data_IF_489499744790
#
_entry.id   IF_489499744790
#
_cell.length_a   1.000
_cell.length_b   1.000
_cell.length_c   1.000
_cell.angle_alpha   90.00
_cell.angle_beta   90.00
_cell.angle_gamma   90.00
#
_symmetry.space_group_name_H-M   'P 1'
#
loop_
_entity.id
_entity.type
_entity.pdbx_description
1 polymer ?
#
# COMPACT_ATOMS: atom_id res chain seq x y z
N UNK A 1 -6.94 16.44 -13.34
CA UNK A 1 -5.39 15.53 -12.97
C UNK A 1 -3.90 16.57 -13.21
N UNK A 2 -3.88 16.79 -14.44
CA UNK A 2 -2.67 17.60 -14.24
C UNK A 2 -2.45 18.74 -13.06
N UNK A 3 -3.63 19.28 -13.10
CA UNK A 3 -3.77 20.69 -11.45
C UNK A 3 -3.71 20.24 -10.38
N UNK A 4 -4.15 19.00 -10.17
CA UNK A 4 -4.31 18.19 -9.09
C UNK A 4 -2.46 17.74 -8.51
N UNK A 5 -1.70 16.99 -9.27
CA UNK A 5 -0.57 16.70 -9.66
C UNK A 5 0.27 18.04 -9.17
N UNK A 6 0.38 19.46 -10.11
CA UNK A 6 0.81 20.19 -9.33
C UNK A 6 0.80 21.40 -8.48
N UNK A 7 -0.87 20.74 -7.79
CA UNK A 7 -0.85 21.54 -6.57
C UNK A 7 -0.41 20.53 -5.63
N UNK A 8 -1.17 19.43 -5.51
CA UNK A 8 0.20 18.22 -4.42
C UNK A 8 1.23 18.68 -4.47
N UNK A 9 2.12 18.61 -5.28
CA UNK A 9 3.53 18.45 -5.81
C UNK A 9 4.24 19.74 -4.86
N UNK A 10 3.20 21.07 -5.40
CA UNK A 10 3.63 22.13 -4.53
C UNK A 10 3.47 22.20 -3.29
N UNK A 11 2.34 21.79 -2.38
CA UNK A 11 1.83 21.17 -1.19
C UNK A 11 3.24 20.81 -0.84
N UNK A 12 3.45 19.71 -1.07
CA UNK A 12 4.11 18.67 -0.43
C UNK A 12 6.12 18.84 -0.56
N UNK A 13 6.04 19.96 -1.54
CA UNK A 13 7.44 20.77 -1.52
C UNK A 13 7.84 22.05 -0.51
N UNK A 14 6.71 22.57 0.16
CA UNK A 14 6.71 23.35 0.55
C UNK A 14 6.59 22.61 1.73
N UNK A 15 5.89 21.60 2.53
CA UNK A 15 5.75 21.13 3.76
C UNK A 15 7.23 20.26 3.89
N UNK A 16 7.97 20.05 2.78
CA UNK A 16 9.51 19.59 2.99
C UNK A 16 10.16 20.61 3.29
N UNK A 17 10.06 21.81 2.89
CA UNK A 17 10.90 22.85 3.08
C UNK A 17 10.62 23.49 4.15
N UNK A 18 9.44 23.82 4.87
CA UNK A 18 9.10 24.08 6.38
C UNK A 18 9.73 23.12 7.64
N UNK A 19 10.17 21.90 7.12
CA UNK A 19 10.36 20.91 8.08
C UNK A 19 12.57 21.56 8.59
N UNK A 20 12.20 21.58 9.72
CA UNK A 20 14.18 21.73 9.95
C UNK A 20 14.89 20.88 9.79
N UNK A 21 16.27 21.68 9.13
CA UNK A 21 17.14 20.98 8.53
C UNK A 21 16.94 20.68 7.71
N UNK A 22 18.42 20.12 6.63
CA UNK A 22 18.35 19.85 5.45
C UNK A 22 18.73 18.50 4.65
N UNK A 23 19.04 17.89 3.25
CA UNK A 23 19.31 16.52 3.35
C UNK A 23 20.98 16.42 3.28
N UNK A 24 21.53 18.01 3.18
CA UNK A 24 22.99 17.66 3.00
C UNK A 24 23.34 18.05 4.58
N UNK A 25 22.42 18.32 5.58
CA UNK A 25 22.97 18.36 7.16
C UNK A 25 23.04 17.08 7.77
N UNK A 26 21.61 16.15 7.18
CA UNK A 26 21.34 14.55 7.00
C UNK A 26 22.97 13.93 6.50
N UNK A 27 23.15 14.25 5.48
CA UNK A 27 24.36 13.42 4.89
C UNK A 27 25.69 13.70 5.62
N UNK A 28 25.67 14.83 5.87
CA UNK A 28 27.17 15.08 6.99
C UNK A 28 26.94 14.72 8.46
N UNK A 29 25.73 14.25 8.73
CA UNK A 29 25.53 13.51 10.19
C UNK A 29 25.58 11.79 9.76
N UNK A 30 25.28 11.68 8.87
CA UNK A 30 25.17 10.24 8.65
C UNK A 30 27.07 9.61 8.26
N UNK A 31 27.83 10.98 7.69
CA UNK A 31 29.10 10.24 7.06
C UNK A 31 29.85 10.86 8.75
N UNK A 32 29.64 11.44 9.49
CA UNK A 32 30.41 11.59 10.46
C UNK A 32 29.97 10.36 11.26
N UNK A 33 29.07 10.29 11.53
CA UNK A 33 28.41 8.66 12.26
C UNK A 33 29.09 7.51 12.05
N UNK A 34 29.52 7.52 10.71
CA UNK A 34 30.50 6.40 9.87
C UNK A 34 32.17 6.58 9.94
N UNK A 35 32.35 7.51 10.12
CA UNK A 35 33.30 8.10 10.63
C UNK A 35 34.48 8.22 11.65
N UNK A 36 33.10 7.77 12.90
CA UNK A 36 33.76 7.79 14.26
C UNK A 36 34.23 6.12 14.35
N UNK A 37 34.02 5.09 13.06
CA UNK A 37 34.22 4.13 13.23
C UNK A 37 35.83 3.53 12.46
N UNK A 38 36.09 4.68 12.25
CA UNK A 38 37.52 4.51 10.80
C UNK A 38 38.23 5.66 11.39
N UNK A 39 39.12 5.82 12.23
CA UNK A 39 39.89 7.32 12.55
C UNK A 39 40.64 7.50 11.37
N UNK A 40 40.37 8.16 10.17
CA UNK A 40 40.94 8.65 9.33
C UNK A 40 40.45 10.78 9.56
N UNK A 41 41.19 10.96 9.70
CA UNK A 41 40.91 12.86 9.72
C UNK A 41 40.57 13.58 8.52
N UNK A 42 40.40 12.51 7.45
CA UNK A 42 40.38 12.98 6.29
C UNK A 42 38.75 13.47 5.64
N UNK A 43 38.01 12.95 6.07
CA UNK A 43 36.56 13.27 5.69
C UNK A 43 35.95 13.46 6.14
N UNK A 44 35.98 14.61 7.22
CA UNK A 44 34.80 15.90 7.53
C UNK A 44 34.85 17.30 6.20
N UNK A 45 33.58 17.08 5.53
CA UNK A 45 33.21 17.71 5.14
C UNK A 45 33.43 19.65 5.46
N UNK A 46 34.21 19.99 4.63
CA UNK A 46 34.38 21.69 5.26
C UNK A 46 33.34 22.53 5.25
N UNK A 47 33.44 23.42 5.40
CA UNK A 47 32.13 24.21 5.59
C UNK A 47 32.03 25.12 4.27
N UNK A 48 33.13 25.20 3.34
CA UNK A 48 32.84 25.29 2.05
C UNK A 48 32.52 24.50 1.06
N UNK A 49 32.99 23.11 1.33
CA UNK A 49 32.72 21.84 0.43
C UNK A 49 30.57 21.89 0.88
N UNK A 50 30.16 22.29 1.94
CA UNK A 50 28.89 21.80 2.39
C UNK A 50 28.29 23.33 1.67
N UNK A 51 28.70 24.21 1.71
CA UNK A 51 27.95 25.31 1.20
C UNK A 51 27.65 25.26 -0.52
N UNK A 52 29.15 24.74 -0.87
CA UNK A 52 29.36 24.39 -2.76
C UNK A 52 28.31 23.25 -3.10
N UNK A 53 27.72 22.15 -2.23
CA UNK A 53 26.87 21.53 -2.01
C UNK A 53 25.54 21.67 -1.98
N UNK A 54 24.68 22.55 -1.23
CA UNK A 54 23.84 23.41 -0.63
C UNK A 54 23.39 24.46 -2.32
N UNK A 55 24.28 24.58 -2.77
CA UNK A 55 24.40 25.80 -4.14
C UNK A 55 23.88 24.66 -5.22
N UNK A 56 24.74 23.78 -5.28
CA UNK A 56 24.60 22.18 -6.56
C UNK A 56 23.37 21.64 -6.49
N UNK A 57 22.30 21.84 -5.46
CA UNK A 57 21.61 21.18 -5.29
C UNK A 57 20.09 22.44 -4.70
N UNK A 58 20.46 23.64 -5.13
CA UNK A 58 19.29 24.45 -5.36
C UNK A 58 18.91 24.71 -3.86
N UNK A 59 19.93 24.36 -2.65
CA UNK A 59 18.64 24.03 -1.42
C UNK A 59 19.12 26.21 -0.94
N UNK A 60 19.65 26.97 -1.43
CA UNK A 60 20.03 28.12 -1.47
C UNK A 60 19.03 29.10 -1.74
N UNK A 61 18.47 28.68 -2.82
CA UNK A 61 17.05 29.40 -3.49
C UNK A 61 15.53 29.37 -2.87
N UNK A 62 15.05 30.04 -2.77
CA UNK A 62 13.53 30.03 -2.14
C UNK A 62 13.01 28.95 -2.63
N UNK A 63 11.80 28.13 -1.51
CA UNK A 63 11.13 26.70 -2.43
C UNK A 63 10.38 26.88 -3.60
N UNK A 64 10.10 28.05 -4.43
CA UNK A 64 9.60 28.42 -5.48
C UNK A 64 10.46 28.28 -6.92
N UNK A 65 11.67 28.57 -6.32
CA UNK A 65 12.63 28.21 -7.52
C UNK A 65 13.08 26.86 -7.46
N UNK A 66 12.98 26.24 -6.27
CA UNK A 66 13.41 24.86 -6.27
C UNK A 66 12.20 24.22 -6.94
N UNK A 67 10.82 24.38 -6.51
CA UNK A 67 10.27 23.43 -7.08
C UNK A 67 9.99 23.65 -8.79
N UNK A 68 10.13 24.91 -9.07
CA UNK A 68 10.53 25.06 -10.46
C UNK A 68 11.46 24.19 -11.21
N UNK A 69 12.29 24.68 -10.64
CA UNK A 69 13.66 23.70 -11.40
C UNK A 69 13.41 22.16 -11.20
N UNK A 70 12.97 21.81 -10.43
CA UNK A 70 12.64 20.28 -10.07
C UNK A 70 11.62 19.74 -11.46
N UNK A 71 10.63 20.78 -11.68
CA UNK A 71 9.61 20.65 -12.46
C UNK A 71 9.79 20.90 -13.93
N UNK A 72 11.09 21.24 -14.08
CA UNK A 72 11.59 21.37 -15.12
C UNK A 72 12.33 20.38 -15.61
N UNK A 73 12.95 20.06 -14.91
CA UNK A 73 13.87 18.50 -14.92
C UNK A 73 13.22 17.64 -15.08
N UNK A 74 11.85 17.63 -14.70
CA UNK A 74 11.10 15.99 -14.62
C UNK A 74 10.21 16.23 -16.11
N UNK A 75 10.27 17.32 -16.40
CA UNK A 75 9.25 17.18 -17.43
C UNK A 75 9.41 18.20 -18.59
N UNK A 76 10.87 18.15 -18.84
CA UNK A 76 11.41 18.66 -20.02
C UNK A 76 12.54 18.08 -20.44
N UNK A 77 13.65 17.56 -19.14
CA UNK A 77 14.66 17.07 -19.13
C UNK A 77 14.26 15.42 -18.91
N UNK A 78 13.10 14.89 -18.23
CA UNK A 78 12.70 13.91 -18.05
C UNK A 78 13.76 13.23 -17.23
N UNK A 79 14.39 13.52 -16.02
CA UNK A 79 14.99 13.61 -15.25
C UNK A 79 14.63 13.42 -13.63
N UNK A 80 14.41 12.54 -13.10
CA UNK A 80 13.79 12.32 -11.50
C UNK A 80 15.19 12.25 -10.92
N UNK A 81 16.42 12.97 -11.25
CA UNK A 81 17.32 12.76 -10.42
C UNK A 81 18.10 11.29 -9.47
N UNK A 82 18.91 11.74 -8.41
CA UNK A 82 19.66 10.42 -8.27
C UNK A 82 18.99 10.57 -6.64
N UNK A 83 18.93 9.80 -5.45
CA UNK A 83 18.60 10.09 -4.27
C UNK A 83 20.09 10.42 -3.93
N UNK A 84 20.33 11.23 -2.74
CA UNK A 84 21.73 12.11 -2.13
C UNK A 84 22.17 10.79 -1.39
N UNK A 85 21.45 10.10 -0.75
CA UNK A 85 22.06 9.30 0.31
C UNK A 85 22.55 8.27 -0.30
N UNK A 86 21.34 7.11 -1.49
CA UNK A 86 21.98 5.81 -1.99
C UNK A 86 22.59 6.11 -3.18
N UNK A 87 22.58 7.34 -4.00
CA UNK A 87 23.43 7.47 -5.28
C UNK A 87 22.83 7.23 -6.57
N UNK A 88 21.63 6.27 -6.24
CA UNK A 88 21.06 5.10 -6.99
C UNK A 88 20.10 6.15 -8.27
N UNK A 89 19.40 5.74 -8.92
CA UNK A 89 18.39 6.61 -9.81
C UNK A 89 17.12 6.69 -9.25
N UNK A 90 16.31 7.50 -9.04
CA UNK A 90 15.28 7.66 -7.98
C UNK A 90 14.45 6.95 -9.13
N UNK A 91 14.19 7.02 -10.18
CA UNK A 91 13.29 5.97 -11.31
C UNK A 91 13.36 4.73 -10.52
N UNK A 92 14.91 3.84 -10.45
CA UNK A 92 14.69 2.29 -10.06
C UNK A 92 14.83 2.50 -9.13
N UNK A 93 14.61 3.09 -8.22
CA UNK A 93 14.07 3.00 -6.46
C UNK A 93 13.01 2.61 -6.45
N UNK A 94 11.72 3.63 -6.90
CA UNK A 94 10.69 3.56 -6.70
C UNK A 94 10.00 2.83 -7.51
N UNK A 95 10.49 1.98 -8.77
CA UNK A 95 9.78 1.21 -9.60
C UNK A 95 9.99 -0.37 -9.10
N UNK A 96 11.74 -0.43 -8.71
CA UNK A 96 11.25 -1.47 -7.77
C UNK A 96 10.96 -1.78 -6.40
N UNK A 97 10.40 -0.87 -5.18
CA UNK A 97 9.80 -0.94 -4.68
C UNK A 97 8.29 -1.34 -4.52
N UNK A 98 8.08 -0.49 -5.35
CA UNK A 98 6.37 -0.29 -6.28
C UNK A 98 5.72 -1.56 -6.74
N UNK A 99 6.93 -2.53 -7.39
CA UNK A 99 6.72 -3.80 -7.62
C UNK A 99 6.29 -4.96 -6.31
N UNK A 100 7.44 -4.19 -5.32
CA UNK A 100 7.49 -5.33 -4.12
C UNK A 100 5.61 -4.96 -3.51
N UNK A 101 5.29 -4.03 -3.22
CA UNK A 101 4.44 -3.41 -2.39
C UNK A 101 3.05 -3.73 -3.20
N UNK A 102 3.26 -3.98 -5.10
CA UNK A 102 2.19 -4.27 -5.58
C UNK A 102 2.00 -5.76 -5.14
N UNK A 103 2.90 -6.65 -5.02
CA UNK A 103 2.85 -8.28 -4.83
C UNK A 103 2.32 -8.49 -3.73
N UNK A 104 2.89 -7.38 -2.46
CA UNK A 104 2.46 -8.10 -1.17
C UNK A 104 0.71 -7.27 -1.07
N UNK A 105 0.07 -6.39 -1.40
CA UNK A 105 -0.97 -6.06 -1.30
C UNK A 105 -1.63 -6.72 -2.37
N UNK A 106 -1.70 -7.14 -3.39
CA UNK A 106 -2.61 -8.07 -4.59
C UNK A 106 -2.75 -9.35 -3.60
N UNK A 107 -1.22 -10.21 -3.47
CA UNK A 107 -1.56 -11.06 -2.48
C UNK A 107 -2.16 -11.22 -1.29
N UNK A 108 -2.46 -9.71 -0.41
CA UNK A 108 -3.54 -9.75 0.68
C UNK A 108 -4.56 -9.43 0.37
N UNK A 109 -4.60 -8.92 -0.57
CA UNK A 109 -5.88 -8.25 -1.37
C UNK A 109 -7.33 -9.71 -1.78
N UNK A 110 -6.45 -10.71 -2.78
CA UNK A 110 -6.62 -11.47 -3.10
C UNK A 110 -7.22 -12.60 -2.32
N UNK A 111 -6.55 -13.26 -1.32
CA UNK A 111 -6.57 -13.70 -0.03
C UNK A 111 -7.50 -13.29 0.95
N UNK A 112 -7.48 -12.06 1.21
CA UNK A 112 -8.83 -11.25 2.32
C UNK A 112 -10.02 -11.58 1.40
N UNK A 113 -10.22 -11.16 0.41
CA UNK A 113 -11.32 -11.40 -0.53
C UNK A 113 -11.80 -12.60 -0.21
N UNK A 114 -10.76 -13.41 -0.86
CA UNK A 114 -11.62 -14.82 -1.66
C UNK A 114 -12.08 -15.60 -0.28
N UNK A 115 -11.03 -15.37 0.92
CA UNK A 115 -11.62 -15.63 2.41
C UNK A 115 -12.79 -15.02 3.14
N UNK A 116 -12.40 -14.06 2.67
CA UNK A 116 -14.02 -13.34 3.63
C UNK A 116 -15.06 -13.62 2.46
N UNK A 117 -15.40 -13.56 0.75
CA UNK A 117 -16.40 -14.41 0.69
C UNK A 117 -17.03 -15.87 0.88
N UNK A 118 -15.93 -16.76 0.73
CA UNK A 118 -16.40 -17.89 1.00
C UNK A 118 -17.12 -17.80 2.56
N UNK A 119 -16.48 -17.19 3.62
CA UNK A 119 -16.79 -17.18 5.23
C UNK A 119 -17.97 -16.62 5.69
N UNK A 120 -18.37 -15.45 4.48
CA UNK A 120 -19.65 -14.28 4.25
C UNK A 120 -20.27 -15.25 4.07
N UNK A 121 -20.63 -15.81 3.04
CA UNK A 121 -21.25 -16.74 2.01
C UNK A 121 -22.33 -18.43 3.23
N UNK A 122 -20.86 -18.67 3.61
CA UNK A 122 -20.93 -19.87 4.60
C UNK A 122 -22.14 -19.06 6.01
N UNK A 123 -21.68 -17.95 6.33
CA UNK A 123 -21.96 -17.77 7.71
C UNK A 123 -23.38 -17.18 7.34
N UNK A 124 -23.52 -16.58 6.39
CA UNK A 124 -25.19 -16.19 5.98
C UNK A 124 -25.96 -17.51 6.16
N UNK A 125 -25.48 -18.89 5.53
CA UNK A 125 -25.95 -20.13 6.10
C UNK A 125 -26.28 -20.48 7.31
N UNK A 126 -25.26 -19.75 8.14
CA UNK A 126 -25.45 -20.30 8.91
C UNK A 126 -26.57 -19.25 10.46
N UNK A 127 -26.93 -18.08 9.61
CA UNK A 127 -27.72 -16.60 10.49
C UNK A 127 -28.35 -17.71 11.50
N UNK A 128 -27.85 -16.64 13.20
CA UNK A 128 -29.04 -17.18 14.02
C UNK A 128 -28.56 -18.42 15.15
N UNK A 129 -27.26 -18.81 14.29
CA UNK A 129 -26.94 -19.89 15.30
C UNK A 129 -25.46 -20.09 16.15
N UNK A 130 -25.27 -20.29 16.53
CA UNK A 130 -24.07 -20.57 18.13
C UNK A 130 -23.00 -19.81 16.69
N UNK A 131 -22.66 -20.63 15.89
CA UNK A 131 -21.49 -20.01 14.85
C UNK A 131 -21.62 -18.59 14.27
N UNK A 132 -22.94 -18.04 14.06
CA UNK A 132 -22.73 -16.33 13.79
C UNK A 132 -22.39 -15.84 15.17
N UNK A 133 -22.64 -16.53 16.14
CA UNK A 133 -22.49 -15.37 17.02
C UNK A 133 -21.31 -15.29 17.08
N UNK A 134 -20.09 -16.24 17.60
CA UNK A 134 -19.12 -17.04 17.73
C UNK A 134 -18.39 -15.92 16.34
N UNK A 135 -18.30 -15.87 15.54
CA UNK A 135 -17.76 -15.21 13.98
C UNK A 135 -17.83 -13.94 14.04
N UNK A 136 -19.00 -13.56 14.67
CA UNK A 136 -19.62 -12.34 14.57
C UNK A 136 -18.60 -11.42 15.54
N UNK A 137 -18.70 -12.21 16.94
CA UNK A 137 -18.22 -11.69 18.06
C UNK A 137 -16.13 -11.60 17.81
N UNK A 138 -15.78 -12.63 17.23
CA UNK A 138 -14.02 -12.50 16.66
C UNK A 138 -14.03 -11.60 15.52
N UNK A 139 -14.96 -11.44 14.44
CA UNK A 139 -14.85 -10.19 13.86
C UNK A 139 -15.04 -8.67 14.33
N UNK A 140 -16.01 -8.69 14.96
CA UNK A 140 -15.97 -7.63 15.90
C UNK A 140 -14.51 -7.21 16.31
N UNK A 141 -14.09 -8.09 17.41
CA UNK A 141 -12.88 -7.81 18.16
C UNK A 141 -11.78 -8.03 17.23
N UNK A 142 -11.55 -8.45 15.90
CA UNK A 142 -10.46 -8.30 15.18
C UNK A 142 -10.47 -7.14 14.81
N UNK A 143 -11.88 -6.34 14.14
CA UNK A 143 -11.70 -5.17 13.75
C UNK A 143 -11.68 -3.96 14.83
N UNK A 144 -11.60 -4.49 15.81
CA UNK A 144 -11.50 -3.07 17.47
C UNK A 144 -10.27 -3.50 17.88
N UNK A 145 -9.70 -4.73 17.26
CA UNK A 145 -8.34 -4.65 17.95
C UNK A 145 -7.24 -3.24 17.09
N UNK A 146 -6.12 -2.55 17.51
CA UNK A 146 -5.41 -1.58 17.14
C UNK A 146 -4.37 -2.57 15.74
N UNK A 147 -4.77 -2.35 14.72
CA UNK A 147 -3.96 -2.86 13.69
C UNK A 147 -2.17 -2.82 14.02
N UNK A 148 -1.63 -2.20 14.37
CA UNK A 148 -0.31 -1.52 15.17
C UNK A 148 0.20 -3.06 15.74
N UNK A 149 -0.51 -2.91 17.09
CA UNK A 149 -0.74 -4.03 18.27
C UNK A 149 -0.40 -5.30 17.34
N UNK A 150 -1.35 -5.41 16.77
CA UNK A 150 -1.40 -6.72 16.16
C UNK A 150 -0.38 -7.45 15.23
N UNK A 151 0.24 -6.28 14.72
CA UNK A 151 1.25 -6.63 13.99
C UNK A 151 2.72 -6.75 14.78
N UNK A 152 2.80 -5.57 15.70
CA UNK A 152 3.83 -6.13 16.76
C UNK A 152 3.58 -7.70 17.57
N UNK A 153 2.45 -7.68 17.97
CA UNK A 153 2.19 -9.19 18.37
C UNK A 153 2.69 -10.11 17.45
N UNK A 154 2.57 -10.08 16.15
CA UNK A 154 3.01 -11.30 15.05
C UNK A 154 4.26 -10.92 15.09
N UNK A 155 5.23 -10.31 15.33
CA UNK A 155 6.41 -9.71 14.71
C UNK A 155 7.14 -10.35 16.34
N UNK A 156 6.38 -10.19 17.62
CA UNK A 156 7.51 -11.21 18.62
C UNK A 156 7.01 -11.98 18.47
N UNK A 157 5.63 -12.79 18.18
CA UNK A 157 5.63 -14.21 18.25
C UNK A 157 6.64 -15.24 17.17
N UNK A 158 6.85 -14.51 16.15
CA UNK A 158 8.18 -14.57 15.40
C UNK A 158 8.94 -14.82 15.54
N UNK A 159 9.52 -14.35 16.19
CA UNK A 159 11.12 -13.20 17.25
C UNK A 159 11.16 -14.46 18.48
N UNK A 160 10.17 -15.11 19.56
CA UNK A 160 9.94 -15.75 20.70
C UNK A 160 9.83 -17.50 20.17
N UNK A 161 9.32 -18.02 18.90
CA UNK A 161 9.10 -19.21 18.38
C UNK A 161 10.18 -19.91 17.69
N UNK A 162 10.63 -18.66 17.01
CA UNK A 162 11.74 -18.33 15.57
C UNK A 162 10.73 -19.63 14.04
N UNK A 163 9.11 -19.95 14.11
CA UNK A 163 8.41 -20.30 13.76
C UNK A 163 8.40 -19.90 11.94
N UNK A 164 8.50 -18.53 11.90
CA UNK A 164 8.22 -17.57 10.76
C UNK A 164 9.68 -16.92 11.13
N UNK A 165 10.32 -16.22 10.23
CA UNK A 165 11.12 -15.44 9.59
C UNK A 165 10.79 -13.83 10.26
N UNK A 166 11.34 -12.93 10.88
CA UNK A 166 11.06 -11.79 11.30
C UNK A 166 11.34 -10.76 10.43
N UNK A 167 11.72 -11.27 9.58
CA UNK A 167 11.50 -9.81 8.23
C UNK A 167 11.10 -10.21 6.85
N UNK A 168 10.31 -9.98 6.41
CA UNK A 168 8.99 -10.16 5.07
C UNK A 168 9.89 -10.10 3.97
N UNK A 169 11.13 -10.17 3.59
CA UNK A 169 11.92 -10.33 2.48
C UNK A 169 13.20 -11.41 2.93
N UNK A 170 12.99 -12.17 1.84
CA UNK A 170 14.44 -13.36 1.87
C UNK A 170 15.93 -12.55 1.79
N UNK A 171 17.02 -12.82 2.63
CA UNK A 171 18.27 -12.27 2.62
C UNK A 171 19.15 -12.91 1.30
N UNK A 172 18.61 -13.81 0.91
CA UNK A 172 19.08 -14.59 -0.31
C UNK A 172 18.81 -13.93 -1.50
N UNK A 173 20.16 -13.64 -2.45
CA UNK A 173 19.97 -13.30 -3.52
C UNK A 173 19.59 -14.04 -4.46
N UNK A 174 18.67 -13.81 -5.81
CA UNK A 174 18.22 -14.96 -6.38
C UNK A 174 19.33 -15.63 -7.14
N UNK A 175 19.92 -16.87 -6.61
CA UNK A 175 20.62 -17.20 -6.89
C UNK A 175 20.55 -18.42 -8.50
N UNK A 176 19.77 -17.66 -8.95
CA UNK A 176 19.14 -18.56 -10.24
C UNK A 176 18.19 -19.60 -10.29
N UNK A 177 17.53 -20.32 -9.28
CA UNK A 177 16.35 -20.93 -8.98
C UNK A 177 15.13 -19.93 -8.54
N UNK A 178 14.23 -20.34 -9.54
CA UNK A 178 13.78 -19.39 -9.30
C UNK A 178 12.25 -20.64 -8.32
N UNK A 179 12.23 -21.34 -8.49
CA UNK A 179 11.20 -22.34 -7.50
C UNK A 179 11.34 -22.26 -6.11
N UNK A 180 13.09 -22.35 -6.22
CA UNK A 180 13.45 -21.95 -4.51
C UNK A 180 13.56 -20.73 -3.74
N UNK A 181 14.08 -19.67 -4.91
CA UNK A 181 13.59 -18.03 -4.50
C UNK A 181 12.07 -17.83 -4.02
N UNK A 182 10.92 -18.13 -5.18
CA UNK A 182 9.68 -18.29 -4.88
C UNK A 182 9.20 -18.77 -3.60
N UNK A 183 9.60 -20.36 -3.33
CA UNK A 183 9.25 -20.49 -1.87
C UNK A 183 9.99 -19.80 -0.45
N UNK A 184 10.82 -19.54 -0.53
CA UNK A 184 11.18 -19.20 0.49
C UNK A 184 10.69 -17.62 0.57
N UNK A 185 10.27 -17.15 -0.53
CA UNK A 185 9.45 -15.41 -0.73
C UNK A 185 8.57 -15.58 0.02
N UNK A 186 7.65 -16.27 -0.63
CA UNK A 186 6.01 -16.98 0.23
C UNK A 186 6.35 -17.02 1.35
N UNK A 187 7.40 -17.84 1.89
CA UNK A 187 7.52 -18.20 3.49
C UNK A 187 8.18 -17.06 4.26
N UNK A 188 8.66 -16.13 4.15
CA UNK A 188 8.80 -14.60 4.19
C UNK A 188 7.31 -14.24 4.35
N UNK A 189 6.52 -14.20 3.04
CA UNK A 189 5.61 -12.98 3.70
C UNK A 189 4.50 -13.80 3.96
N UNK A 190 4.10 -14.68 5.03
CA UNK A 190 3.51 -15.80 5.68
C UNK A 190 3.04 -14.50 6.70
N UNK A 191 3.42 -13.97 7.53
CA UNK A 191 3.32 -13.29 8.72
C UNK A 191 2.57 -11.92 8.11
N UNK A 192 3.41 -10.82 7.57
CA UNK A 192 3.03 -10.00 6.45
C UNK A 192 1.40 -10.08 5.91
N UNK A 193 1.24 -11.25 5.41
CA UNK A 193 -0.37 -11.80 5.16
C UNK A 193 -1.09 -11.80 5.69
N UNK A 194 -0.67 -13.00 6.69
CA UNK A 194 -1.34 -13.39 8.45
C UNK A 194 -2.31 -11.73 9.03
N UNK A 195 -0.83 -10.57 8.94
CA UNK A 195 -1.46 -9.08 9.57
C UNK A 195 -2.22 -8.55 9.04
N UNK A 196 -1.68 -8.18 7.67
CA UNK A 196 -3.35 -8.05 6.51
C UNK A 196 -4.37 -8.14 6.61
N UNK A 197 -4.91 -9.74 6.66
CA UNK A 197 -5.78 -10.85 6.60
C UNK A 197 -6.79 -10.38 7.92
N UNK A 198 -5.74 -10.60 8.82
CA UNK A 198 -6.15 -10.44 10.49
C UNK A 198 -7.32 -9.00 10.71
N UNK A 199 -6.44 -7.83 10.22
CA UNK A 199 -6.63 -6.55 10.40
C UNK A 199 -7.66 -6.06 9.20
N UNK A 200 -7.85 -6.78 7.81
CA UNK A 200 -9.24 -6.39 7.27
C UNK A 200 -10.34 -7.73 7.06
N UNK A 201 -10.28 -9.07 7.93
CA UNK A 201 -11.26 -10.21 8.03
C UNK A 201 -12.43 -9.87 8.49
N UNK A 202 -12.18 -8.82 10.20
CA UNK A 202 -13.44 -8.49 10.66
C UNK A 202 -14.19 -7.45 10.37
N UNK A 203 -14.00 -6.43 9.10
CA UNK A 203 -14.98 -5.49 8.45
C UNK A 203 -15.57 -6.60 7.01
N UNK A 204 -14.63 -7.09 6.00
CA UNK A 204 -14.94 -7.43 4.95
C UNK A 204 -15.90 -8.91 5.36
N UNK A 205 -15.66 -9.59 6.13
CA UNK A 205 -16.87 -10.46 6.74
C UNK A 205 -18.30 -10.16 7.10
N UNK A 206 -18.35 -9.24 7.60
CA UNK A 206 -19.18 -8.42 8.34
C UNK A 206 -20.14 -7.94 7.53
N UNK A 207 -19.78 -7.16 6.70
CA UNK A 207 -20.18 -6.56 5.56
C UNK A 207 -20.75 -7.69 4.66
N UNK A 208 -19.84 -8.46 3.71
CA UNK A 208 -20.32 -9.91 2.93
C UNK A 208 -21.81 -10.36 3.57
N UNK A 209 -21.38 -10.97 4.85
CA UNK A 209 -22.70 -11.64 5.39
C UNK A 209 -23.54 -10.71 5.89
N UNK A 210 -23.69 -9.18 5.89
CA UNK A 210 -25.19 -8.12 6.19
C UNK A 210 -25.54 -8.36 4.66
N UNK A 211 -24.67 -7.55 3.73
CA UNK A 211 -25.07 -7.84 2.60
C UNK A 211 -25.87 -9.02 1.70
N UNK A 212 -25.08 -10.31 1.99
CA UNK A 212 -25.90 -11.86 1.77
C UNK A 212 -27.31 -11.31 2.61
N UNK A 213 -27.34 -11.58 3.67
CA UNK A 213 -28.74 -11.37 4.15
C UNK A 213 -29.71 -10.92 3.72
N UNK A 214 -29.16 -9.44 3.59
CA UNK A 214 -30.01 -8.39 3.02
C UNK A 214 -30.40 -8.95 1.43
N UNK A 215 -29.70 -9.29 0.78
CA UNK A 215 -30.28 -10.59 -0.51
C UNK A 215 -31.23 -11.60 -0.52
N UNK A 216 -30.81 -12.30 0.46
CA UNK A 216 -31.95 -13.34 0.81
C UNK A 216 -33.15 -12.78 1.70
N UNK A 217 -33.15 -12.18 1.87
CA UNK A 217 -34.74 -11.40 2.56
C UNK A 217 -35.73 -10.99 1.47
N UNK A 218 -35.34 -10.75 -0.24
CA UNK A 218 -35.61 -10.44 -0.98
C UNK A 218 -36.74 -10.99 -1.76
N UNK A 219 -37.78 -10.40 -2.54
CA UNK A 219 -38.67 -11.02 -3.38
C UNK A 219 -38.48 -11.93 -4.38
N UNK A 220 -37.98 -11.49 -5.00
CA UNK A 220 -37.04 -12.67 -5.75
C UNK A 220 -36.69 -14.27 -5.19
N UNK A 221 -36.10 -13.99 -4.06
CA UNK A 221 -35.66 -15.34 -3.61
C UNK A 221 -36.68 -16.00 -3.44
N UNK A 222 -38.02 -15.87 -2.44
CA UNK A 222 -38.68 -16.29 -2.15
C UNK A 222 -39.83 -16.72 -3.73
N UNK A 223 -39.68 -16.28 -4.63
CA UNK A 223 -39.76 -16.59 -5.81
C UNK A 223 -38.83 -17.92 -6.39
N UNK A 224 -37.89 -17.85 -6.34
CA UNK A 224 -36.72 -18.96 -6.11
C UNK A 224 -37.24 -20.04 -5.81
N UNK A 225 -37.53 -20.00 -4.14
CA UNK A 225 -37.85 -21.02 -3.32
C UNK A 225 -39.06 -21.45 -3.82
N UNK A 226 -40.19 -20.76 -4.42
CA UNK A 226 -41.63 -21.20 -4.62
C UNK A 226 -41.42 -22.30 -6.43
N UNK A 227 -40.22 -22.14 -6.59
CA UNK A 227 -40.15 -22.94 -7.94
C UNK A 227 -39.19 -24.12 -7.26
N UNK A 228 -38.98 -24.36 -6.33
CA UNK A 228 -38.11 -25.14 -5.85
C UNK A 228 -36.82 -25.79 -6.01
N UNK A 229 -36.24 -24.24 -6.20
CA UNK A 229 -34.35 -24.00 -6.76
C UNK A 229 -34.30 -24.71 -5.47
N UNK A 230 -32.82 -25.46 -5.07
CA UNK A 230 -32.19 -25.73 -4.05
C UNK A 230 -31.23 -24.26 -3.44
N UNK A 231 -31.27 -24.50 -2.15
CA UNK A 231 -31.04 -23.36 -1.26
C UNK A 231 -29.57 -23.03 -1.73
N UNK A 232 -28.43 -23.71 -2.01
CA UNK A 232 -27.04 -23.64 -2.08
C UNK A 232 -26.92 -22.89 -3.39
N UNK A 233 -28.34 -23.20 -4.54
CA UNK A 233 -28.07 -22.36 -5.87
C UNK A 233 -28.53 -21.27 -5.43
N UNK A 234 -29.73 -21.17 -4.81
CA UNK A 234 -29.89 -19.42 -4.74
C UNK A 234 -28.96 -18.51 -3.96
N UNK A 235 -28.38 -18.93 -2.90
CA UNK A 235 -27.21 -18.50 -2.76
C UNK A 235 -25.39 -18.10 -3.33
N UNK A 236 -25.00 -18.80 -3.77
CA UNK A 236 -24.13 -19.10 -4.49
C UNK A 236 -24.09 -18.46 -6.03
N UNK A 237 -25.34 -18.55 -6.91
CA UNK A 237 -25.68 -17.89 -8.17
C UNK A 237 -26.81 -16.67 -7.91
N UNK A 238 -27.51 -16.43 -7.40
CA UNK A 238 -28.30 -15.60 -7.35
C UNK A 238 -28.37 -14.10 -6.31
N UNK A 239 -28.30 -14.84 -5.14
CA UNK A 239 -27.72 -13.83 -3.98
C UNK A 239 -26.38 -13.34 -4.31
N UNK A 240 -25.69 -14.39 -3.94
CA UNK A 240 -23.83 -13.85 -4.06
C UNK A 240 -23.61 -13.13 -5.50
N UNK A 241 -23.95 -12.73 -6.55
CA UNK A 241 -24.33 -12.10 -7.61
C UNK A 241 -24.72 -11.16 -7.37
N UNK A 242 -25.72 -10.63 -6.50
CA UNK A 242 -26.00 -9.15 -6.62
C UNK A 242 -25.15 -8.66 -5.62
N UNK A 243 -24.63 -9.70 -4.05
CA UNK A 243 -23.82 -9.16 -3.23
C UNK A 243 -22.76 -8.31 -3.51
N UNK A 244 -22.29 -8.68 -4.88
CA UNK A 244 -21.09 -8.40 -5.84
C UNK A 244 -21.50 -6.66 -5.67
N UNK A 245 -22.45 -6.54 -6.06
CA UNK A 245 -22.50 -4.89 -6.28
C UNK A 245 -21.57 -3.91 -5.62
N UNK A 246 -21.81 -3.89 -4.55
CA UNK A 246 -21.14 -2.86 -3.85
C UNK A 246 -19.84 -2.86 -3.74
N UNK A 247 -19.10 -3.93 -4.11
CA UNK A 247 -17.76 -4.72 -4.34
C UNK A 247 -16.75 -4.00 -5.90
N UNK A 248 -18.08 -4.19 -6.54
CA UNK A 248 -17.77 -3.99 -7.99
C UNK A 248 -17.92 -2.10 -8.15
N UNK A 249 -18.74 -1.28 -7.39
CA UNK A 249 -19.17 -0.18 -7.17
C UNK A 249 -17.35 0.28 -6.24
N UNK A 250 -16.85 -0.36 -5.26
CA UNK A 250 -15.99 -0.35 -4.69
C UNK A 250 -14.54 -0.56 -5.25
N UNK A 251 -14.42 -0.87 -6.73
CA UNK A 251 -13.25 -1.83 -7.02
C UNK A 251 -12.65 -0.55 -7.46
N UNK A 252 -12.89 1.03 -7.84
CA UNK A 252 -12.05 2.02 -7.93
C UNK A 252 -11.09 2.52 -6.56
N UNK A 253 -11.56 2.24 -5.30
CA UNK A 253 -10.60 2.58 -4.15
C UNK A 253 -9.77 1.39 -4.46
N UNK A 254 -9.62 0.39 -4.90
CA UNK A 254 -8.90 -0.78 -4.24
C UNK A 254 -8.08 -0.53 -4.98
N UNK A 255 -7.82 -0.31 -6.29
CA UNK A 255 -6.74 0.54 -7.13
C UNK A 255 -5.95 1.25 -6.76
N UNK A 256 -6.42 2.42 -5.64
CA UNK A 256 -5.88 3.42 -4.99
C UNK A 256 -4.72 2.46 -3.93
N UNK A 257 -5.36 1.80 -3.53
CA UNK A 257 -5.11 0.77 -2.14
C UNK A 257 -3.61 0.05 -2.25
N UNK A 258 -3.81 -0.49 -3.64
CA UNK A 258 -2.64 -1.51 -4.30
C UNK A 258 -1.27 -0.71 -4.20
N UNK A 259 -1.53 0.56 -5.01
CA UNK A 259 -0.11 1.56 -5.21
C UNK A 259 0.07 1.93 -3.99
N UNK A 260 -0.73 2.42 -2.74
CA UNK A 260 -0.17 3.39 -1.50
C UNK A 260 0.63 2.41 -0.96
N UNK A 261 0.37 1.59 -0.61
CA UNK A 261 1.36 0.54 -0.28
C UNK A 261 0.32 0.52 1.64
N UNK A 262 1.49 0.11 2.32
CA UNK A 262 1.43 -0.64 4.11
C UNK A 262 2.31 -0.17 4.68
N UNK A 263 2.51 1.05 4.70
CA UNK A 263 3.62 1.61 5.29
C UNK A 263 3.72 1.44 6.27
N UNK A 264 2.83 1.06 7.46
CA UNK A 264 3.28 0.43 8.95
C UNK A 264 3.62 -1.38 8.70
N UNK A 265 2.92 -2.17 7.80
CA UNK A 265 3.44 -3.24 8.05
C UNK A 265 4.70 -3.91 7.21
N UNK A 266 4.78 -2.36 6.06
CA UNK A 266 6.59 -2.80 5.63
C UNK A 266 7.65 -2.40 6.52
N UNK A 267 6.80 -1.67 7.38
CA UNK A 267 8.34 -1.11 8.36
C UNK A 267 8.19 -1.94 9.29
N UNK A 268 7.20 -2.09 9.98
CA UNK A 268 7.58 -3.37 11.13
C UNK A 268 8.26 -4.85 10.37
N UNK A 269 7.46 -5.40 9.60
CA UNK A 269 8.44 -6.39 8.98
C UNK A 269 9.13 -6.46 8.06
N UNK A 270 10.10 -4.86 7.79
CA UNK A 270 11.31 -4.67 7.26
C UNK A 270 10.90 -4.61 5.65
N UNK A 271 10.14 -5.01 5.38
CA UNK A 271 9.73 -5.61 3.88
C UNK A 271 9.96 -4.27 2.54
N UNK A 272 10.63 -4.55 1.74
CA UNK A 272 11.46 -3.33 0.79
C UNK A 272 10.02 -3.06 -0.12
N UNK A 273 9.57 -2.36 0.39
CA UNK A 273 8.24 -1.37 -0.28
C UNK A 273 8.07 -0.08 -0.38
N UNK A 274 7.15 0.10 -1.17
CA UNK A 274 7.35 1.97 -1.41
C UNK A 274 6.84 2.91 -0.42
N UNK A 275 5.89 2.59 0.65
CA UNK A 275 5.68 2.78 1.75
C UNK A 275 7.29 3.03 2.81
N UNK A 276 7.38 1.97 2.68
CA UNK A 276 8.93 2.37 3.72
C UNK A 276 9.98 3.18 3.14
N UNK A 277 10.23 3.06 1.70
CA UNK A 277 10.95 3.91 0.83
C UNK A 277 10.60 5.32 1.04
N UNK A 278 9.06 5.59 0.70
CA UNK A 278 8.75 6.85 1.26
C UNK A 278 9.03 7.56 2.39
N UNK A 279 8.79 6.97 3.81
CA UNK A 279 8.83 7.14 5.16
C UNK A 279 10.36 7.07 5.09
N UNK A 280 11.40 6.24 4.69
CA UNK A 280 13.06 6.17 4.86
C UNK A 280 13.30 7.83 3.96
N UNK A 281 13.09 8.15 3.04
CA UNK A 281 12.60 9.34 2.26
C UNK A 281 12.24 11.23 3.03
N UNK A 282 11.70 11.07 3.38
CA UNK A 282 11.03 11.82 4.35
C UNK A 282 11.81 12.14 5.86
N UNK A 283 12.55 11.20 6.26
CA UNK A 283 13.45 11.30 7.89
C UNK A 283 14.33 11.45 7.09
N UNK A 284 15.22 11.23 5.96
CA UNK A 284 16.35 12.31 5.57
C UNK A 284 16.05 12.90 4.59
N UNK A 285 14.62 13.37 4.33
CA UNK A 285 14.67 14.88 3.41
C UNK A 285 15.32 15.09 1.90
N UNK A 286 15.27 13.39 1.35
CA UNK A 286 15.40 13.06 0.31
C UNK A 286 14.38 14.12 -0.73
N UNK A 287 14.59 15.09 -0.75
CA UNK A 287 13.44 15.57 -1.86
C UNK A 287 13.06 15.41 -3.01
N UNK A 288 14.41 15.07 -3.50
CA UNK A 288 14.26 14.04 -4.95
C UNK A 288 13.22 12.77 -5.35
N UNK A 289 13.54 11.83 -3.78
CA UNK A 289 12.85 10.55 -3.96
C UNK A 289 11.69 10.67 -3.42
N UNK A 290 11.35 11.87 -2.48
CA UNK A 290 9.96 12.28 -1.56
C UNK A 290 9.13 12.65 -3.13
N UNK A 291 9.46 13.36 -3.88
CA UNK A 291 8.65 14.19 -4.71
C UNK A 291 8.56 13.09 -5.91
N UNK A 292 9.40 12.49 -6.09
CA UNK A 292 9.04 11.43 -7.50
C UNK A 292 8.06 10.52 -7.27
N UNK A 293 8.01 9.99 -5.29
CA UNK A 293 7.47 8.73 -5.12
C UNK A 293 6.03 9.86 -4.92
N UNK A 294 6.13 10.60 -4.09
CA UNK A 294 4.41 10.93 -4.20
C UNK A 294 3.59 11.19 -5.41
N UNK A 295 4.51 11.75 -6.49
CA UNK A 295 3.88 12.18 -7.53
C UNK A 295 3.42 11.13 -8.42
N UNK A 296 4.85 9.82 -8.63
CA UNK A 296 4.31 8.49 -8.99
C UNK A 296 2.88 8.05 -8.66
N UNK A 297 3.02 8.21 -7.31
CA UNK A 297 2.16 7.22 -6.45
C UNK A 297 0.66 7.67 -6.97
N UNK A 298 0.74 9.25 -6.59
CA UNK A 298 -0.72 10.08 -7.02
C UNK A 298 -1.16 10.00 -8.88
N UNK A 299 0.04 9.87 -9.64
CA UNK A 299 -0.16 9.38 -10.74
C UNK A 299 -0.66 8.31 -11.03
N UNK A 300 -0.75 7.47 -10.38
CA UNK A 300 -0.92 5.79 -10.62
C UNK A 300 -2.44 5.82 -10.13
N UNK A 301 -2.85 6.56 -9.15
CA UNK A 301 -3.86 6.11 -8.19
C UNK A 301 -4.68 6.79 -9.34
N UNK A 302 -4.70 8.11 -9.79
CA UNK A 302 -5.60 9.18 -10.81
C UNK A 302 -5.93 8.08 -12.01
N UNK A 303 -4.64 7.77 -12.28
CA UNK A 303 -5.06 6.98 -13.72
C UNK A 303 -5.64 5.70 -13.21
N UNK A 304 -5.43 4.96 -12.27
CA UNK A 304 -6.39 4.07 -11.83
C UNK A 304 -7.90 4.28 -11.60
N UNK A 305 -8.14 5.48 -11.01
CA UNK A 305 -9.49 5.81 -10.64
C UNK A 305 -10.19 6.10 -12.44
N UNK A 306 -9.73 6.82 -12.99
CA UNK A 306 -9.81 6.92 -14.51
C UNK A 306 -9.98 6.00 -15.63
N UNK A 307 -9.26 5.11 -15.44
CA UNK A 307 -9.19 3.20 -16.21
C UNK A 307 -10.90 2.50 -15.29
N UNK A 308 -10.71 2.68 -13.57
CA UNK A 308 -12.28 2.18 -13.19
C UNK A 308 -13.48 2.55 -13.46
N UNK A 309 -13.13 4.30 -13.87
CA UNK A 309 -14.25 4.54 -14.29
C UNK A 309 -15.17 4.26 -15.57
N UNK A 310 -13.87 3.91 -16.40
CA UNK A 310 -13.95 4.05 -17.23
C UNK A 310 -14.50 2.38 -17.82
N UNK A 311 -14.02 1.51 -16.67
CA UNK A 311 -14.41 0.49 -16.62
C UNK A 311 -15.86 -0.12 -16.14
N UNK A 312 -16.27 0.50 -15.54
CA UNK A 312 -17.36 0.63 -14.93
C UNK A 312 -18.83 1.52 -16.29
N UNK A 313 -18.13 2.34 -16.38
CA UNK A 313 -19.04 2.60 -17.92
C UNK A 313 -19.58 1.89 -19.18
N UNK A 314 -18.34 0.77 -19.31
CA UNK A 314 -18.44 -0.08 -20.31
C UNK A 314 -19.09 -1.27 -19.77
N UNK A 315 -19.48 -1.40 -17.98
CA UNK A 315 -19.94 -2.54 -17.63
C UNK A 315 -21.24 -2.26 -17.41
N UNK A 316 -21.60 -1.10 -17.11
CA UNK A 316 -22.67 -1.05 -16.53
C UNK A 316 -23.75 0.70 -17.51
N UNK A 317 -24.32 0.06 -18.40
CA UNK A 317 -24.83 0.91 -18.99
C UNK A 317 -25.53 1.87 -18.79
N UNK A 318 -26.06 1.63 -17.63
CA UNK A 318 -27.22 2.69 -16.58
C UNK A 318 -26.49 4.12 -16.72
N UNK A 319 -25.37 4.02 -16.33
CA UNK A 319 -24.60 5.33 -16.11
C UNK A 319 -24.65 6.26 -16.91
N UNK A 320 -24.57 5.21 -18.20
CA UNK A 320 -24.53 6.23 -19.35
C UNK A 320 -25.76 7.22 -19.83
N UNK A 321 -26.96 6.83 -19.06
CA UNK A 321 -28.12 8.13 -19.36
C UNK A 321 -28.45 9.08 -17.95
N UNK A 322 -27.52 9.47 -16.85
CA UNK A 322 -27.60 9.95 -16.33
C UNK A 322 -27.15 11.63 -16.84
N UNK A 323 -27.59 11.57 -17.74
CA UNK A 323 -27.17 13.32 -18.34
C UNK A 323 -28.44 14.37 -18.74
N UNK A 324 -29.07 14.36 -17.70
CA UNK A 324 -29.82 15.83 -18.01
C UNK A 324 -29.69 16.97 -16.66
#
# INVERSE_FOLDING_TARGET
MVAVLFLLGLGVFGLMSLAPGDIVDNYVRAQLLNSSSVMTQNNVLTVAEIAAMKHRLWLDRPFWEQYGHWLWRVLVDHDLGRSLLSQAPVLFLVSTRMVNSLILNLLSLVFLTLTSFALGIWLSAKAGTKWDVVVGFVSLFLNAFPGILLLLLLQMFAASTRWFPVTAYPSESFGGNFWAFSGSYLYHLTLPLLGAFLGGIGGSLRLIRATMLEQLGQPYVTALRSRGIPEGRIRFFHAFRNTMNPFITGASGLLADLFSGSLILEIIFAYPGIGRLMYEAVIQKDINLVMTNIMFISFLILAGMLLSDIALALVDPRIRYSKS
#
